data_IF_988235656330
#
_entry.id   IF_988235656330
#
_cell.length_a   1.000
_cell.length_b   1.000
_cell.length_c   1.000
_cell.angle_alpha   90.00
_cell.angle_beta   90.00
_cell.angle_gamma   90.00
#
_symmetry.space_group_name_H-M   'P 1'
#
loop_
_entity.id
_entity.type
_entity.pdbx_description
1 polymer ?
#
# COMPACT_ATOMS: atom_id res chain seq x y z
N UNK A 1 -29.23 -24.63 -14.21
CA UNK A 1 -28.13 -24.04 -13.07
C UNK A 1 -26.98 -23.55 -13.68
N UNK A 2 -27.63 -22.09 -13.50
CA UNK A 2 -25.64 -21.33 -14.86
C UNK A 2 -24.87 -20.74 -12.94
N UNK A 3 -23.95 -22.03 -13.13
CA UNK A 3 -22.83 -22.46 -12.23
C UNK A 3 -22.00 -20.72 -12.22
N UNK A 4 -22.47 -19.87 -11.57
CA UNK A 4 -21.65 -18.44 -11.31
C UNK A 4 -20.14 -19.20 -11.21
N UNK A 5 -18.82 -18.69 -12.05
CA UNK A 5 -17.68 -18.94 -12.26
C UNK A 5 -16.96 -17.91 -11.12
N UNK A 6 -16.86 -17.80 -9.82
CA UNK A 6 -16.31 -17.12 -9.12
C UNK A 6 -15.07 -17.62 -9.61
N UNK A 7 -13.91 -16.10 -10.11
CA UNK A 7 -13.15 -16.32 -10.63
C UNK A 7 -11.86 -16.75 -9.38
N UNK A 8 -10.97 -17.60 -9.59
CA UNK A 8 -10.37 -18.25 -8.30
C UNK A 8 -8.89 -17.11 -7.74
N UNK A 9 -8.98 -15.64 -8.69
CA UNK A 9 -7.68 -14.81 -8.43
C UNK A 9 -8.82 -13.46 -7.74
N UNK A 10 -9.95 -13.48 -7.46
CA UNK A 10 -10.52 -12.38 -6.91
C UNK A 10 -9.96 -11.73 -5.41
N UNK A 11 -9.51 -12.67 -5.17
CA UNK A 11 -9.20 -11.85 -3.68
C UNK A 11 -7.43 -11.98 -3.77
N UNK A 12 -6.69 -12.26 -5.09
CA UNK A 12 -5.55 -11.99 -4.81
C UNK A 12 -5.03 -10.41 -4.42
N UNK A 13 -3.88 -9.67 -3.89
CA UNK A 13 -3.78 -8.47 -3.34
C UNK A 13 -3.06 -8.33 -4.80
N UNK A 14 -3.26 -7.17 -4.89
CA UNK A 14 -2.61 -5.90 -6.00
C UNK A 14 -1.17 -6.09 -5.91
N UNK A 15 -0.37 -6.88 -7.13
CA UNK A 15 1.03 -7.31 -6.91
C UNK A 15 1.20 -5.74 -7.53
N UNK A 16 2.79 -4.93 -7.80
CA UNK A 16 2.93 -4.31 -8.41
C UNK A 16 4.53 -4.79 -8.73
N UNK A 17 4.99 -5.40 -9.74
CA UNK A 17 6.18 -6.13 -10.31
C UNK A 17 6.34 -7.39 -8.95
N UNK A 18 7.27 -7.55 -8.08
CA UNK A 18 7.47 -8.33 -7.50
C UNK A 18 7.16 -8.37 -5.85
N UNK A 19 6.64 -6.75 -5.63
CA UNK A 19 6.23 -6.56 -4.33
C UNK A 19 4.57 -6.11 -4.56
N UNK A 20 3.98 -6.13 -3.30
CA UNK A 20 2.68 -5.73 -3.08
C UNK A 20 2.07 -3.96 -3.55
N UNK A 21 1.07 -3.72 -3.60
CA UNK A 21 1.20 -2.14 -3.99
C UNK A 21 1.78 -1.31 -2.94
N UNK A 22 0.97 -1.95 -1.56
CA UNK A 22 1.34 -1.26 -0.62
C UNK A 22 2.60 -0.88 -0.21
N UNK A 23 3.57 -1.63 -0.30
CA UNK A 23 5.73 -2.17 -0.03
C UNK A 23 6.05 -1.31 -0.97
N UNK A 24 5.35 -1.39 -2.80
CA UNK A 24 6.00 -0.48 -3.39
C UNK A 24 5.26 1.18 -3.36
N UNK A 25 4.26 1.56 -3.00
CA UNK A 25 4.02 2.64 -2.30
C UNK A 25 4.95 3.49 -1.55
N UNK A 26 5.34 2.70 0.03
CA UNK A 26 6.24 3.09 0.57
C UNK A 26 7.13 3.59 -0.24
N UNK A 27 8.23 2.74 -1.14
CA UNK A 27 9.12 3.09 -1.26
C UNK A 27 9.93 3.60 -2.45
N UNK A 28 8.74 4.05 -3.52
CA UNK A 28 7.81 5.08 -4.28
C UNK A 28 7.99 6.66 -3.46
N UNK A 29 7.45 6.58 -1.99
CA UNK A 29 7.10 8.07 -1.49
C UNK A 29 8.53 8.11 -0.75
N UNK A 30 9.77 7.46 -0.23
CA UNK A 30 10.65 7.63 0.11
C UNK A 30 11.78 8.22 -1.20
N UNK A 31 11.75 7.68 -2.45
CA UNK A 31 12.49 7.86 -3.36
C UNK A 31 12.16 9.44 -3.90
N UNK A 32 10.53 9.67 -3.61
CA UNK A 32 10.19 11.22 -3.96
C UNK A 32 10.70 12.20 -2.94
N UNK A 33 10.74 11.78 -1.50
CA UNK A 33 12.03 12.96 -0.54
C UNK A 33 12.77 13.00 -1.40
N UNK A 34 14.04 11.83 -1.55
CA UNK A 34 15.19 11.95 -2.06
C UNK A 34 15.43 13.22 -3.66
N UNK A 35 14.05 12.47 -3.95
CA UNK A 35 14.19 13.55 -5.67
C UNK A 35 14.17 14.87 -5.02
N UNK A 36 13.57 15.45 -3.96
CA UNK A 36 12.83 16.26 -4.01
C UNK A 36 14.31 17.41 -3.22
N UNK A 37 15.12 16.68 -2.56
CA UNK A 37 16.35 17.22 -2.09
C UNK A 37 17.37 17.97 -3.31
N UNK A 38 17.15 17.00 -4.76
CA UNK A 38 17.90 17.58 -5.59
C UNK A 38 19.33 16.90 -5.85
N UNK A 39 19.97 16.53 -4.25
CA UNK A 39 21.61 15.93 -4.44
C UNK A 39 21.72 14.77 -4.31
N UNK A 40 22.43 14.18 -5.34
CA UNK A 40 22.77 12.77 -5.62
C UNK A 40 23.08 11.91 -4.37
N UNK A 41 23.98 12.54 -3.46
CA UNK A 41 23.62 11.87 -1.65
C UNK A 41 22.45 11.52 -1.04
N UNK A 42 21.67 12.48 -1.21
CA UNK A 42 20.36 12.36 -0.89
C UNK A 42 19.45 11.33 -1.37
N UNK A 43 19.81 11.12 -2.56
CA UNK A 43 18.84 10.19 -3.63
C UNK A 43 19.42 8.76 -3.32
N UNK A 44 20.51 8.47 -3.52
CA UNK A 44 20.94 7.30 -2.81
C UNK A 44 20.58 6.76 -1.13
N UNK A 45 20.57 8.26 -0.69
CA UNK A 45 20.30 7.67 1.21
C UNK A 45 19.10 7.19 1.42
N UNK A 46 17.94 7.67 0.27
CA UNK A 46 16.58 7.79 0.46
C UNK A 46 16.60 6.04 -0.42
N UNK A 47 16.87 5.72 -1.29
CA UNK A 47 16.95 4.31 -1.77
C UNK A 47 17.23 3.13 -0.65
N UNK A 48 18.36 3.43 0.12
CA UNK A 48 19.26 2.73 1.01
C UNK A 48 17.95 2.43 2.33
N UNK A 49 17.42 3.59 2.58
CA UNK A 49 15.98 3.98 3.45
C UNK A 49 14.86 3.34 3.40
N UNK A 50 14.41 3.61 2.02
CA UNK A 50 13.65 3.09 1.85
C UNK A 50 13.01 1.66 1.16
N UNK A 51 14.47 1.14 0.92
CA UNK A 51 14.64 -0.66 0.36
C UNK A 51 14.47 -1.17 2.25
N UNK A 52 14.89 -0.44 3.00
CA UNK A 52 15.27 -0.87 4.30
C UNK A 52 14.20 -1.11 5.33
N UNK A 53 13.10 0.15 4.83
CA UNK A 53 11.40 0.51 5.86
C UNK A 53 10.89 -0.60 4.78
N UNK A 54 10.81 -1.07 3.63
CA UNK A 54 9.93 -1.67 2.98
C UNK A 54 10.56 -3.04 3.48
N UNK A 55 11.72 -3.77 3.57
CA UNK A 55 12.01 -5.07 4.07
C UNK A 55 11.47 -5.03 5.38
N UNK A 56 11.05 -4.74 6.02
CA UNK A 56 10.95 -4.30 7.62
C UNK A 56 9.33 -4.62 7.03
N UNK A 57 8.46 -3.89 6.48
CA UNK A 57 6.71 -3.54 6.42
C UNK A 57 6.52 -4.87 5.94
N UNK A 58 7.71 -5.48 5.01
CA UNK A 58 6.92 -6.72 4.32
C UNK A 58 7.32 -8.19 5.22
N UNK A 59 8.21 -7.93 5.96
CA UNK A 59 7.83 -9.17 7.25
C UNK A 59 7.48 -8.61 8.06
N UNK A 60 6.96 -7.36 8.34
CA UNK A 60 5.98 -7.47 9.61
C UNK A 60 4.64 -8.01 9.06
N UNK A 61 4.11 -7.66 7.44
CA UNK A 61 3.06 -8.21 7.02
C UNK A 61 2.94 -9.44 6.31
N UNK A 62 3.73 -10.25 6.40
CA UNK A 62 4.15 -11.38 6.75
C UNK A 62 3.00 -12.61 7.22
N UNK A 63 2.66 -11.96 8.28
CA UNK A 63 2.04 -12.06 9.19
C UNK A 63 0.90 -11.60 9.86
N UNK A 64 -0.15 -10.64 8.37
CA UNK A 64 -0.93 -10.31 8.67
C UNK A 64 -1.79 -10.06 7.40
N UNK A 65 -3.41 -9.74 7.74
CA UNK A 65 -3.97 -9.38 6.34
C UNK A 65 -3.88 -8.53 5.21
N UNK A 66 -4.30 -9.05 4.29
CA UNK A 66 -3.72 -7.82 2.88
C UNK A 66 -3.99 -6.62 3.07
N UNK A 67 -3.40 -5.56 3.10
CA UNK A 67 -4.00 -4.17 3.13
C UNK A 67 -3.89 -3.39 4.48
N UNK A 68 -3.13 -4.24 5.19
CA UNK A 68 -2.91 -3.52 6.59
C UNK A 68 -2.69 -2.48 6.59
N UNK A 69 -1.61 -2.13 5.08
CA UNK A 69 -1.03 -0.25 5.07
C UNK A 69 -2.40 0.41 4.99
N UNK A 70 -3.37 0.30 4.03
CA UNK A 70 -3.92 1.62 4.05
C UNK A 70 -5.42 1.17 5.48
N UNK A 71 -5.53 0.08 6.12
CA UNK A 71 -6.38 -0.02 7.11
C UNK A 71 -5.69 0.69 8.41
N UNK A 72 -4.49 0.64 8.06
CA UNK A 72 -3.58 1.45 9.36
C UNK A 72 -3.31 3.14 8.72
N UNK A 73 -2.97 3.66 7.78
CA UNK A 73 -2.82 4.74 7.03
C UNK A 73 -4.95 5.30 7.55
N UNK A 74 -5.46 4.37 7.32
CA UNK A 74 -6.85 4.89 7.96
C UNK A 74 -7.05 5.41 8.97
N UNK A 75 -6.65 4.83 10.05
CA UNK A 75 -6.92 5.24 11.50
C UNK A 75 -5.68 6.01 12.15
N UNK A 76 -4.95 6.26 11.57
CA UNK A 76 -3.92 7.30 11.71
C UNK A 76 -3.83 8.82 10.90
N UNK A 77 -4.47 8.93 10.17
CA UNK A 77 -4.19 10.07 8.91
C UNK A 77 -5.04 10.74 9.62
N UNK A 78 -5.05 12.32 9.99
CA UNK A 78 -6.37 13.10 9.98
C UNK A 78 -7.01 13.25 8.53
N UNK A 79 -8.00 13.43 8.76
CA UNK A 79 -9.29 13.48 7.53
C UNK A 79 -8.61 14.37 6.32
N UNK A 80 -7.68 15.38 7.14
CA UNK A 80 -7.34 16.47 6.18
C UNK A 80 -6.36 16.18 5.18
N UNK A 81 -5.70 15.28 5.58
CA UNK A 81 -4.10 14.66 4.83
C UNK A 81 -4.70 13.68 4.15
N UNK A 82 -6.12 12.84 3.52
CA UNK A 82 -6.46 12.30 3.00
C UNK A 82 -7.21 12.80 1.65
N UNK A 83 -6.43 13.09 0.35
CA UNK A 83 -7.21 13.47 -1.08
C UNK A 83 -8.62 12.64 -1.02
N UNK A 84 -9.15 11.69 -0.67
CA UNK A 84 -10.59 10.96 -0.67
C UNK A 84 -11.13 11.20 0.75
N UNK A 85 -12.34 11.89 0.95
CA UNK A 85 -13.02 11.56 2.13
C UNK A 85 -13.52 10.64 2.19
N UNK A 86 -13.87 10.08 3.52
CA UNK A 86 -13.94 9.41 4.51
C UNK A 86 -15.37 8.77 4.26
N UNK A 87 -15.90 9.65 3.47
CA UNK A 87 -17.57 9.70 3.44
C UNK A 87 -17.94 9.26 1.77
N UNK A 88 -16.72 9.15 0.88
CA UNK A 88 -16.90 8.12 -0.52
C UNK A 88 -16.30 7.21 -0.36
N UNK A 89 -15.73 6.23 0.94
CA UNK A 89 -15.14 5.20 1.23
C UNK A 89 -16.00 4.34 1.52
N UNK A 90 -16.76 3.11 1.18
CA UNK A 90 -17.48 1.86 1.28
C UNK A 90 -16.95 1.81 2.73
N UNK A 91 -17.99 1.09 3.34
CA UNK A 91 -17.88 1.01 5.19
C UNK A 91 -17.30 -0.34 4.91
N UNK A 92 -16.17 -0.47 5.69
CA UNK A 92 -14.86 -1.53 5.63
C UNK A 92 -15.73 -3.01 5.40
N UNK A 93 -16.79 -3.42 5.48
CA UNK A 93 -17.79 -4.73 5.32
C UNK A 93 -17.75 -5.08 3.86
N UNK A 94 -18.06 -3.80 2.98
CA UNK A 94 -17.77 -3.68 1.22
C UNK A 94 -16.52 -3.95 0.30
N UNK A 95 -15.63 -3.14 1.03
CA UNK A 95 -14.36 -3.29 0.66
C UNK A 95 -13.72 -4.18 -0.29
N UNK A 96 -14.00 -5.67 0.54
CA UNK A 96 -13.51 -6.67 -0.03
C UNK A 96 -14.93 -7.27 -1.05
N UNK A 97 -16.15 -6.65 -1.15
CA UNK A 97 -17.03 -7.62 -2.21
C UNK A 97 -17.13 -6.82 -3.56
N UNK A 98 -15.90 -6.14 -3.73
CA UNK A 98 -16.39 -5.20 -5.16
C UNK A 98 -14.48 -5.95 -5.44
N UNK A 99 -13.93 -6.71 -5.85
CA UNK A 99 -12.86 -7.04 -6.54
C UNK A 99 -12.82 -6.50 -7.82
#
# INVERSE_FOLDING_TARGET
MDGSRILRRLDDPWKLGLWELDVAGTFVFFLCLGFMKGTMGAFFAAIVAGYFVCSRISKLKAMRHTGFLWHFLFWWLPQEAMFIPRDLLPPSHYRELVG
#
